data_IF_530745320964
#
_entry.id   IF_530745320964
#
_cell.length_a   1.000
_cell.length_b   1.000
_cell.length_c   1.000
_cell.angle_alpha   90.00
_cell.angle_beta   90.00
_cell.angle_gamma   90.00
#
_symmetry.space_group_name_H-M   'P 1'
#
loop_
_entity.id
_entity.type
_entity.pdbx_description
1 polymer ?
#
# COMPACT_ATOMS: atom_id res chain seq x y z
N UNK A 1 5.56 2.16 3.83
CA UNK A 1 6.23 3.16 3.67
C UNK A 1 7.51 2.58 4.64
N UNK A 2 9.12 2.73 4.24
CA UNK A 2 10.16 2.68 5.15
C UNK A 2 11.26 4.03 5.01
N UNK A 3 11.18 4.91 4.10
CA UNK A 3 12.11 5.75 3.73
C UNK A 3 12.01 7.07 3.57
N UNK A 4 10.93 8.11 3.47
CA UNK A 4 10.47 9.18 2.69
C UNK A 4 9.36 9.45 3.76
N UNK A 5 9.56 10.51 4.48
CA UNK A 5 8.49 10.71 5.53
C UNK A 5 7.62 12.13 4.74
N UNK A 6 8.71 12.56 3.95
CA UNK A 6 7.95 14.38 3.24
C UNK A 6 7.81 13.84 2.33
N UNK A 7 7.31 12.46 1.39
CA UNK A 7 6.84 12.28 0.15
C UNK A 7 5.45 11.36 0.75
N UNK A 8 5.84 10.87 1.91
CA UNK A 8 4.19 10.84 2.87
C UNK A 8 3.02 11.64 3.10
N UNK A 9 4.07 13.06 3.26
CA UNK A 9 3.40 14.18 3.79
C UNK A 9 2.29 14.89 3.13
N UNK A 10 3.22 15.02 1.28
CA UNK A 10 2.64 15.57 0.22
C UNK A 10 1.90 14.47 -0.54
N UNK A 11 2.21 13.25 -0.29
CA UNK A 11 0.93 12.54 -0.04
C UNK A 11 0.04 12.72 0.02
N UNK A 12 -0.36 12.64 1.64
CA UNK A 12 -1.27 12.85 1.78
C UNK A 12 -1.77 14.29 2.30
N UNK A 13 -1.35 15.62 1.88
CA UNK A 13 -1.76 17.01 1.51
C UNK A 13 -2.17 16.67 0.33
N UNK A 14 -2.39 15.92 -0.74
CA UNK A 14 -2.86 15.96 -1.58
C UNK A 14 -3.92 15.02 -1.36
N UNK A 15 -4.23 14.07 -0.90
CA UNK A 15 -5.91 13.34 -0.65
C UNK A 15 -6.60 13.46 0.61
N UNK A 16 -6.43 14.95 1.31
CA UNK A 16 -6.77 14.79 2.52
C UNK A 16 -8.00 15.16 2.39
N UNK A 17 -9.32 14.72 2.89
CA UNK A 17 -10.26 15.43 3.31
C UNK A 17 -10.84 14.35 4.62
N UNK A 18 -11.17 15.82 5.56
CA UNK A 18 -12.02 15.29 7.03
C UNK A 18 -12.58 14.06 6.73
N UNK A 19 -13.05 13.61 5.66
CA UNK A 19 -14.64 12.87 6.01
C UNK A 19 -13.68 11.43 5.56
N UNK A 20 -12.79 11.68 5.19
CA UNK A 20 -12.22 10.56 4.71
C UNK A 20 -11.55 9.63 6.13
N UNK A 21 -11.03 8.49 5.40
CA UNK A 21 -10.38 7.32 6.63
C UNK A 21 -8.53 7.11 6.02
N UNK A 22 -7.55 7.45 7.04
CA UNK A 22 -6.46 6.81 6.52
C UNK A 22 -5.83 5.83 7.39
N UNK A 23 -5.09 5.08 7.06
CA UNK A 23 -4.24 3.75 7.45
C UNK A 23 -2.94 4.04 7.42
N UNK A 24 -2.01 4.10 7.80
CA UNK A 24 -0.31 4.30 7.71
C UNK A 24 0.63 3.09 8.06
N UNK A 25 0.72 1.67 6.92
CA UNK A 25 1.82 0.78 7.46
C UNK A 25 3.18 1.30 7.08
N UNK A 26 3.49 1.12 8.35
CA UNK A 26 5.50 1.66 8.31
C UNK A 26 6.02 0.25 8.32
N UNK A 27 6.62 0.15 7.67
CA UNK A 27 7.63 -1.69 7.45
C UNK A 27 8.22 -1.72 8.53
N UNK A 28 8.18 -2.75 9.29
CA UNK A 28 8.76 -2.79 10.52
C UNK A 28 10.57 -2.87 10.55
N UNK A 29 11.54 -3.01 9.01
CA UNK A 29 12.47 -2.22 8.99
C UNK A 29 12.50 -0.73 9.29
N UNK A 30 11.76 -0.32 9.05
CA UNK A 30 12.45 0.73 8.90
C UNK A 30 12.71 1.91 10.17
N UNK A 31 13.73 2.81 10.02
CA UNK A 31 14.29 3.15 11.04
C UNK A 31 13.53 3.79 12.40
N UNK A 32 14.08 4.00 12.92
CA UNK A 32 13.17 4.97 14.50
C UNK A 32 12.68 6.41 14.21
N UNK A 33 13.91 7.31 13.56
CA UNK A 33 13.40 8.30 12.99
C UNK A 33 12.42 8.69 12.35
N UNK A 34 12.38 7.60 11.43
CA UNK A 34 11.50 7.85 10.25
C UNK A 34 10.40 7.19 10.51
N UNK A 35 9.67 6.45 11.59
CA UNK A 35 8.81 5.71 12.48
C UNK A 35 8.57 7.21 13.29
N UNK A 36 8.92 7.77 14.07
CA UNK A 36 8.69 8.87 15.18
C UNK A 36 8.50 10.12 14.17
N UNK A 37 8.92 10.25 13.56
CA UNK A 37 8.35 10.98 12.31
C UNK A 37 7.03 11.04 11.40
N UNK A 38 6.69 10.05 11.68
CA UNK A 38 5.17 9.33 10.81
C UNK A 38 4.39 9.65 11.74
N UNK A 39 4.59 9.38 13.05
CA UNK A 39 3.79 9.22 14.34
C UNK A 39 3.62 10.58 14.76
N UNK A 40 4.38 11.41 14.50
CA UNK A 40 4.43 13.22 14.75
C UNK A 40 3.52 13.69 13.80
N UNK A 41 3.85 13.41 12.34
CA UNK A 41 2.93 13.42 11.22
C UNK A 41 0.93 13.43 11.85
N UNK A 42 1.04 11.79 11.85
CA UNK A 42 -0.29 11.78 12.20
C UNK A 42 -0.81 12.14 13.40
N UNK A 43 -0.26 12.60 14.19
CA UNK A 43 -0.95 13.33 15.72
C UNK A 43 -0.95 14.60 15.56
N UNK A 44 -0.20 15.16 14.26
CA UNK A 44 -0.53 16.50 14.22
C UNK A 44 -1.70 16.92 13.32
N UNK A 45 -2.21 15.86 12.19
CA UNK A 45 -3.53 15.80 11.81
C UNK A 45 -4.77 15.28 12.65
N UNK A 46 -4.49 14.64 13.72
CA UNK A 46 -5.15 14.10 14.34
C UNK A 46 -6.04 15.44 15.26
N UNK A 47 -4.95 16.12 16.21
CA UNK A 47 -4.88 17.01 16.70
C UNK A 47 -5.50 18.56 15.44
N UNK A 48 -5.30 18.88 14.71
CA UNK A 48 -6.21 19.42 13.39
C UNK A 48 -7.41 19.14 13.25
N UNK A 49 -8.03 17.89 13.08
CA UNK A 49 -8.74 17.64 12.77
C UNK A 49 -9.34 16.21 13.41
N UNK A 50 -9.95 16.36 14.02
CA UNK A 50 -10.18 15.65 15.70
C UNK A 50 -11.12 14.82 14.89
N UNK A 51 -12.20 15.04 13.91
CA UNK A 51 -13.10 14.17 13.32
C UNK A 51 -12.86 13.32 12.21
N UNK A 52 -11.39 13.13 12.12
CA UNK A 52 -10.98 12.49 10.49
C UNK A 52 -10.01 11.45 11.31
N UNK A 53 -10.41 9.89 11.03
CA UNK A 53 -9.68 9.02 11.75
C UNK A 53 -8.59 8.89 10.40
N UNK A 54 -7.22 9.06 11.24
CA UNK A 54 -5.89 8.64 10.35
C UNK A 54 -5.43 7.54 12.00
N UNK A 55 -4.55 6.96 11.31
CA UNK A 55 -3.86 6.16 12.34
C UNK A 55 -2.96 5.34 11.90
N UNK A 56 -1.74 4.41 12.45
CA UNK A 56 -0.65 3.83 11.99
C UNK A 56 -1.59 2.75 11.62
N UNK A 57 -1.25 1.73 11.19
CA UNK A 57 -2.03 -0.02 11.26
C UNK A 57 -1.63 -0.74 12.73
N UNK A 58 -2.70 -1.32 13.13
CA UNK A 58 -2.41 -2.38 14.31
C UNK A 58 -1.01 -3.13 14.26
N UNK A 59 -0.30 -3.52 13.48
CA UNK A 59 0.47 -4.35 13.23
C UNK A 59 1.52 -4.17 12.28
N UNK A 60 3.42 -3.63 12.33
CA UNK A 60 3.83 -3.62 11.34
C UNK A 60 4.23 -4.96 10.89
N UNK A 61 4.35 -5.24 9.70
CA UNK A 61 5.24 -6.45 9.43
C UNK A 61 6.81 -6.10 8.61
N UNK A 62 7.55 -6.59 8.68
CA UNK A 62 8.88 -6.43 7.59
C UNK A 62 8.05 -6.88 6.36
N UNK A 63 8.64 -5.80 4.92
CA UNK A 63 7.82 -5.79 3.60
C UNK A 63 9.24 -6.17 2.83
N UNK A 64 9.04 -7.44 1.91
CA UNK A 64 9.84 -7.88 0.66
C UNK A 64 9.16 -7.64 -0.35
N UNK A 65 9.82 -7.34 -1.22
CA UNK A 65 9.47 -7.05 -2.99
C UNK A 65 9.15 -8.19 -3.39
N UNK A 66 8.24 -8.83 -4.35
CA UNK A 66 7.95 -10.13 -4.47
C UNK A 66 7.37 -10.69 -3.38
N UNK A 67 7.03 -11.06 -2.17
CA UNK A 67 6.63 -11.27 -0.88
C UNK A 67 5.32 -10.63 -0.77
N UNK A 68 4.22 -12.05 -0.34
CA UNK A 68 2.78 -12.03 0.23
C UNK A 68 3.02 -10.72 1.29
N UNK A 69 4.06 -10.41 1.96
CA UNK A 69 4.40 -9.55 3.09
C UNK A 69 3.69 -7.96 2.88
N UNK A 70 3.83 -7.86 1.05
CA UNK A 70 3.21 -6.75 0.38
C UNK A 70 1.42 -6.41 0.71
N UNK A 71 0.77 -8.03 0.64
CA UNK A 71 -0.58 -7.83 0.51
C UNK A 71 -0.82 -7.84 2.04
N UNK A 72 0.11 -8.28 2.58
CA UNK A 72 -0.02 -8.58 4.04
C UNK A 72 -0.34 -7.50 4.85
N UNK A 73 0.67 -6.29 4.74
CA UNK A 73 0.89 -4.91 5.01
C UNK A 73 -0.96 -4.10 4.80
N UNK A 74 -0.78 -4.28 3.00
CA UNK A 74 -2.16 -3.73 2.67
C UNK A 74 -3.57 -3.88 3.32
N UNK A 75 -3.64 -5.49 3.69
CA UNK A 75 -4.64 -6.46 4.06
C UNK A 75 -4.97 -5.87 6.02
N UNK A 76 -3.94 -5.70 7.03
CA UNK A 76 -3.63 -5.11 7.76
C UNK A 76 -4.51 -3.75 7.66
N UNK A 77 -3.96 -2.76 6.97
CA UNK A 77 -4.72 -1.72 7.06
C UNK A 77 -6.24 -1.31 6.68
N UNK A 78 -6.68 -2.49 6.37
CA UNK A 78 -8.03 -2.16 5.42
C UNK A 78 -8.50 -2.94 6.30
N UNK A 79 -8.35 -4.52 7.21
CA UNK A 79 -8.72 -4.69 8.64
C UNK A 79 -8.96 -3.69 9.45
N UNK A 80 -8.06 -2.81 9.83
CA UNK A 80 -8.04 -1.50 10.43
C UNK A 80 -9.49 -0.63 10.27
N UNK A 81 -9.11 -0.32 9.08
CA UNK A 81 -10.04 0.54 8.91
C UNK A 81 -11.78 0.22 8.97
N UNK A 82 -11.75 -1.14 8.48
CA UNK A 82 -13.14 -2.04 9.08
C UNK A 82 -13.60 -2.25 10.03
N UNK A 83 -12.97 -2.36 11.41
CA UNK A 83 -13.30 -2.12 11.86
C UNK A 83 -13.29 -0.76 13.37
N UNK A 84 -12.89 0.11 12.42
CA UNK A 84 -12.91 1.96 12.78
C UNK A 84 -14.47 2.34 12.93
N UNK A 85 -15.82 1.12 12.62
CA UNK A 85 -17.06 1.60 12.48
C UNK A 85 -17.01 2.72 11.83
N UNK A 86 -16.76 3.45 10.53
CA UNK A 86 -16.63 4.41 9.79
C UNK A 86 -17.11 3.50 8.37
N UNK A 87 -18.46 4.07 7.92
CA UNK A 87 -18.64 3.96 6.37
C UNK A 87 -17.99 4.65 5.31
N UNK A 88 -17.59 3.80 4.73
CA UNK A 88 -16.68 4.26 3.37
C UNK A 88 -17.01 3.10 2.30
N UNK A 89 -17.37 3.77 1.30
CA UNK A 89 -17.66 3.26 0.09
C UNK A 89 -16.50 2.35 -1.16
N UNK A 90 -15.21 3.51 -0.61
CA UNK A 90 -14.34 3.12 -1.60
C UNK A 90 -12.80 2.83 -0.61
N UNK A 91 -12.03 1.72 -1.22
CA UNK A 91 -10.83 1.69 -0.50
C UNK A 91 -9.75 2.14 -1.70
N UNK A 92 -8.63 2.65 -0.93
CA UNK A 92 -7.41 2.54 -2.58
C UNK A 92 -6.29 2.68 -1.27
N UNK A 93 -5.40 1.46 -2.32
CA UNK A 93 -4.10 1.56 -1.61
C UNK A 93 -3.07 2.43 -2.44
N UNK A 94 -2.14 3.31 -1.32
CA UNK A 94 -0.53 4.32 -2.33
C UNK A 94 0.39 3.55 -1.97
N UNK A 95 1.27 3.06 -2.86
CA UNK A 95 2.71 3.55 -1.74
C UNK A 95 2.86 4.32 -1.77
N UNK A 96 4.23 4.33 -1.53
CA UNK A 96 4.81 5.97 -0.36
C UNK A 96 5.59 6.54 -1.44
N UNK A 97 6.01 5.95 -2.74
CA UNK A 97 6.21 7.07 -4.27
C UNK A 97 5.05 7.60 -4.87
N UNK A 98 3.77 6.88 -4.79
CA UNK A 98 3.27 7.12 -5.87
C UNK A 98 2.09 8.57 -5.41
N UNK A 99 1.50 9.09 -6.69
CA UNK A 99 1.54 10.46 -6.24
C UNK A 99 -0.38 10.55 -7.37
N UNK A 100 -1.52 10.73 -6.64
CA UNK A 100 -3.07 10.82 -7.05
C UNK A 100 -2.72 12.08 -8.31
N UNK A 101 -2.98 11.71 -9.58
CA UNK A 101 -3.03 12.68 -10.43
C UNK A 101 -3.82 12.72 -11.18
N UNK A 102 -5.41 12.39 -9.98
CA UNK A 102 -6.68 12.59 -10.35
C UNK A 102 -6.81 14.09 -9.20
N UNK A 103 -7.79 15.04 -9.24
CA UNK A 103 -8.42 15.63 -8.12
C UNK A 103 -9.49 14.26 -7.56
N UNK A 104 -9.87 14.58 -6.20
CA UNK A 104 -10.98 13.84 -5.33
C UNK A 104 -11.71 13.88 -6.04
N UNK A 105 -12.52 15.00 -6.34
CA UNK A 105 -13.74 15.21 -7.33
C UNK A 105 -14.02 14.23 -8.36
N UNK A 106 -12.72 14.32 -9.14
CA UNK A 106 -12.78 13.21 -10.27
C UNK A 106 -13.02 11.81 -9.60
N UNK A 107 -11.93 11.20 -8.93
CA UNK A 107 -11.45 10.38 -8.70
C UNK A 107 -12.81 9.91 -7.32
N UNK A 108 -13.60 10.37 -7.06
CA UNK A 108 -15.12 9.67 -6.84
C UNK A 108 -15.77 9.82 -7.83
N UNK A 109 -16.38 10.92 -8.67
CA UNK A 109 -17.05 10.49 -9.96
C UNK A 109 -16.82 9.51 -10.50
N UNK A 110 -15.18 8.84 -10.86
CA UNK A 110 -15.05 7.60 -11.97
C UNK A 110 -15.31 6.28 -10.88
N UNK A 111 -15.21 6.61 -9.81
CA UNK A 111 -15.47 5.41 -8.65
C UNK A 111 -17.27 5.08 -9.09
N UNK A 112 -17.78 5.85 -8.72
CA UNK A 112 -18.92 6.22 -8.65
C UNK A 112 -20.16 5.98 -9.82
N UNK A 113 -19.70 5.96 -11.00
CA UNK A 113 -19.73 5.92 -12.36
C UNK A 113 -19.55 4.74 -12.26
N UNK A 114 -18.87 3.96 -12.11
CA UNK A 114 -18.95 2.20 -12.70
C UNK A 114 -19.81 1.71 -12.30
N UNK A 115 -20.42 1.95 -11.13
CA UNK A 115 -21.68 1.03 -10.59
C UNK A 115 -21.23 -0.01 -10.24
N UNK A 116 -19.93 -1.00 -10.18
CA UNK A 116 -19.15 -2.22 -9.90
C UNK A 116 -18.51 -1.58 -8.95
N UNK A 117 -17.70 -2.25 -7.88
CA UNK A 117 -16.72 -2.58 -7.41
C UNK A 117 -15.07 -2.63 -7.82
N UNK A 118 -14.30 -1.34 -8.52
CA UNK A 118 -13.59 -1.71 -9.25
C UNK A 118 -12.35 -2.44 -8.40
N UNK A 119 -11.79 -3.66 -8.78
CA UNK A 119 -11.09 -4.39 -8.71
C UNK A 119 -9.70 -4.16 -9.94
N UNK A 120 -9.00 -2.91 -9.61
CA UNK A 120 -7.94 -3.06 -10.51
C UNK A 120 -6.81 -3.96 -10.69
N UNK A 121 -7.33 -4.57 -11.79
CA UNK A 121 -6.41 -5.95 -12.09
C UNK A 121 -5.59 -5.75 -13.44
N UNK A 122 -4.51 -5.21 -13.04
CA UNK A 122 -3.09 -5.04 -13.93
C UNK A 122 -3.61 -6.12 -15.57
N UNK A 123 -4.09 -5.71 -16.45
CA UNK A 123 -4.31 -6.72 -17.67
C UNK A 123 -2.76 -6.93 -18.73
N UNK A 124 -2.74 -7.89 -18.33
CA UNK A 124 -1.73 -8.43 -19.94
C UNK A 124 -1.90 -8.18 -21.06
N UNK A 125 -1.97 -6.76 -21.43
CA UNK A 125 -1.44 -6.74 -22.63
C UNK A 125 -0.29 -6.58 -23.10
N UNK A 126 -0.65 -7.52 -24.01
CA UNK A 126 0.66 -8.32 -24.85
C UNK A 126 1.61 -6.82 -25.86
N UNK A 127 3.11 -7.67 -24.61
CA UNK A 127 4.03 -6.76 -24.17
C UNK A 127 4.59 -5.74 -23.41
N UNK A 128 3.44 -6.12 -22.50
CA UNK A 128 4.63 -5.61 -21.13
C UNK A 128 4.10 -6.10 -20.01
N UNK A 129 5.59 -6.65 -19.11
CA UNK A 129 4.83 -7.64 -18.10
C UNK A 129 4.88 -8.96 -18.24
N UNK A 130 4.64 -9.18 -19.29
CA UNK A 130 4.45 -10.88 -19.74
C UNK A 130 5.56 -11.72 -19.13
N UNK A 131 6.87 -11.04 -18.65
CA UNK A 131 7.84 -11.89 -17.77
C UNK A 131 7.68 -12.12 -16.23
N UNK A 132 6.43 -11.01 -15.69
CA UNK A 132 5.49 -11.72 -14.17
C UNK A 132 5.09 -13.19 -14.15
N UNK A 133 4.45 -13.57 -15.77
CA UNK A 133 3.06 -14.43 -15.96
C UNK A 133 4.01 -15.63 -16.26
N UNK A 134 5.07 -15.45 -17.01
CA UNK A 134 5.26 -16.59 -18.21
C UNK A 134 6.37 -17.48 -17.42
N UNK A 135 6.37 -17.00 -15.65
CA UNK A 135 7.51 -17.93 -14.52
C UNK A 135 6.80 -18.29 -13.61
N UNK A 136 6.66 -19.66 -12.85
CA UNK A 136 6.62 -19.70 -11.37
C UNK A 136 7.28 -19.93 -10.69
N UNK A 137 6.67 -18.66 -9.68
CA UNK A 137 8.06 -18.53 -8.92
C UNK A 137 7.19 -19.08 -7.28
N UNK A 138 8.01 -19.96 -6.30
CA UNK A 138 7.67 -20.35 -4.89
C UNK A 138 8.27 -19.90 -3.98
N UNK A 139 7.97 -20.00 -2.50
CA UNK A 139 8.44 -19.59 -1.56
C UNK A 139 9.10 -20.48 -1.01
N UNK A 140 10.68 -20.87 -0.46
CA UNK A 140 10.76 -21.64 0.30
C UNK A 140 11.55 -21.10 1.60
N UNK A 141 10.81 -20.67 2.79
CA UNK A 141 11.07 -20.07 3.71
C UNK A 141 11.14 -18.57 3.77
N UNK A 142 12.04 -18.02 3.35
CA UNK A 142 12.57 -16.47 2.97
C UNK A 142 13.05 -16.42 1.59
N UNK A 143 13.18 -17.65 0.51
CA UNK A 143 14.01 -17.32 -1.12
C UNK A 143 13.30 -17.40 -1.39
N UNK A 144 12.84 -16.85 -2.77
CA UNK A 144 11.99 -17.17 -4.07
C UNK A 144 12.80 -18.11 -4.74
N UNK A 145 11.69 -19.39 -5.27
CA UNK A 145 12.50 -19.94 -6.17
C UNK A 145 11.72 -20.61 -7.34
N UNK A 146 11.93 -20.79 -8.57
CA UNK A 146 11.61 -21.43 -9.88
C UNK A 146 11.28 -22.87 -9.66
N UNK A 147 9.85 -22.90 -9.15
CA UNK A 147 9.77 -24.76 -8.70
C UNK A 147 10.00 -25.27 -10.64
N UNK A 148 10.54 -24.67 -11.56
CA UNK A 148 10.72 -25.62 -12.80
C UNK A 148 12.33 -25.83 -13.50
N UNK A 149 13.18 -24.84 -12.89
CA UNK A 149 14.28 -25.10 -12.64
C UNK A 149 15.24 -25.71 -11.34
N UNK A 150 14.37 -26.69 -10.78
CA UNK A 150 14.98 -27.45 -10.02
C UNK A 150 15.45 -27.12 -8.94
N UNK A 151 15.13 -26.18 -7.93
CA UNK A 151 15.49 -25.95 -7.15
C UNK A 151 16.51 -24.59 -7.34
N UNK A 152 17.01 -24.14 -8.21
CA UNK A 152 17.59 -22.98 -8.59
C UNK A 152 17.17 -21.53 -7.92
N UNK A 153 17.93 -20.93 -7.08
CA UNK A 153 17.65 -19.80 -5.79
C UNK A 153 17.11 -18.83 -6.91
N UNK A 154 16.25 -17.92 -7.16
CA UNK A 154 16.29 -16.46 -7.98
C UNK A 154 16.87 -15.57 -6.78
N UNK A 155 18.02 -15.04 -7.79
CA UNK A 155 19.01 -14.00 -6.70
C UNK A 155 18.17 -12.51 -7.36
N UNK A 156 18.10 -11.76 -6.14
CA UNK A 156 17.07 -10.47 -6.63
C UNK A 156 17.90 -9.80 -8.40
N UNK A 157 19.45 -10.10 -9.02
CA UNK A 157 19.47 -9.50 -10.23
C UNK A 157 18.24 -10.76 -11.53
N UNK A 158 18.09 -11.30 -11.03
CA UNK A 158 16.73 -12.06 -12.17
C UNK A 158 15.66 -11.71 -11.95
N UNK A 159 15.47 -10.86 -10.91
CA UNK A 159 13.83 -10.87 -10.88
C UNK A 159 13.60 -8.99 -11.46
N UNK A 160 15.21 -8.22 -11.76
CA UNK A 160 14.61 -6.71 -12.23
C UNK A 160 14.66 -7.70 -14.09
#
# INVERSE_FOLDING_TARGET
>A
AYTDARNLELQLRTIFRPHNSYCYHIDAKADSTFKLTVENMIKCYQEKYPETYIALSSRSVPVFWGHFSIVEAELICLGDLLRNNRSWEYATDLAGSEVVLFSNEELVRNLSSSGVPEIYVESCVLGHGHYRYSNKYALNHTQVYDPEEQGKYVTKKSLT
#
